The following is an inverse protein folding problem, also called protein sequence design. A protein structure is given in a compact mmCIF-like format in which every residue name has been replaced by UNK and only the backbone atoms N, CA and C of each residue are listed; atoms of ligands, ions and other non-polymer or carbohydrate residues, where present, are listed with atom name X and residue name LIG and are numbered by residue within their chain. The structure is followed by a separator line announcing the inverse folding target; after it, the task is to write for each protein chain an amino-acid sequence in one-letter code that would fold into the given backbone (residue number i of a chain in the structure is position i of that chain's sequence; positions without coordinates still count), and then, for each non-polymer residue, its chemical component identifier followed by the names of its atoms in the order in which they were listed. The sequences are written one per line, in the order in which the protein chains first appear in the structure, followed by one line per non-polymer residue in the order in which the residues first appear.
data_IF_183676477369
#
_entry.id   IF_183676477369
#
_cell.length_a   1.000
_cell.length_b   1.000
_cell.length_c   1.000
_cell.angle_alpha   90.00
_cell.angle_beta   90.00
_cell.angle_gamma   90.00
#
_symmetry.space_group_name_H-M   'P 1'
#
loop_
_entity.id
_entity.type
_entity.pdbx_description
1 polymer ?
#
# COMPACT_ATOMS: atom_id res chain seq x y z
N UNK A 1 13.28 57.50 4.57
CA UNK A 1 14.19 56.52 5.43
C UNK A 1 13.54 56.07 6.45
N UNK A 2 12.78 55.04 6.01
CA UNK A 2 13.23 53.30 6.16
C UNK A 2 12.20 53.13 7.46
N UNK A 3 11.31 52.13 6.82
CA UNK A 3 10.34 51.33 7.25
C UNK A 3 11.22 49.82 8.23
N UNK A 4 10.63 49.79 9.52
CA UNK A 4 11.17 48.23 10.26
C UNK A 4 9.62 47.59 10.60
N UNK A 5 8.91 46.92 10.30
CA UNK A 5 8.17 45.93 10.32
C UNK A 5 8.61 45.07 11.33
N UNK A 6 8.46 44.54 12.70
CA UNK A 6 8.53 42.95 12.74
C UNK A 6 7.46 41.85 13.52
N UNK A 7 7.11 40.96 12.77
CA UNK A 7 6.33 40.56 12.97
C UNK A 7 6.24 39.68 14.18
N UNK A 8 5.46 39.07 14.84
CA UNK A 8 5.58 37.97 16.18
C UNK A 8 5.45 36.66 15.25
N UNK A 9 6.23 35.62 15.86
CA UNK A 9 6.47 34.68 14.75
C UNK A 9 5.52 34.04 16.23
N UNK A 10 4.62 33.44 15.31
CA UNK A 10 3.49 32.58 15.15
C UNK A 10 3.70 31.09 14.79
N UNK A 11 4.22 30.45 15.80
CA UNK A 11 4.44 28.35 15.89
C UNK A 11 3.47 28.36 14.67
N UNK A 12 3.66 28.18 13.22
CA UNK A 12 2.88 27.28 12.23
C UNK A 12 2.70 26.08 12.62
N UNK A 13 1.59 26.24 13.41
CA UNK A 13 0.52 25.56 13.39
C UNK A 13 0.45 24.64 11.92
N UNK A 14 0.61 23.00 12.20
CA UNK A 14 1.07 21.94 11.48
C UNK A 14 0.04 22.32 10.10
N UNK A 15 -0.02 22.39 9.05
CA UNK A 15 -0.98 22.92 8.35
C UNK A 15 -2.06 21.96 7.71
N UNK A 16 -3.65 22.23 7.85
CA UNK A 16 -4.28 21.24 8.13
C UNK A 16 -4.05 19.84 7.18
N UNK A 17 -4.20 18.91 7.49
CA UNK A 17 -4.11 17.54 6.36
C UNK A 17 -5.44 18.08 5.50
N UNK A 18 -5.06 18.19 4.29
CA UNK A 18 -6.12 18.61 3.37
C UNK A 18 -6.28 17.15 3.29
N UNK A 19 -8.28 17.03 3.71
CA UNK A 19 -8.93 15.93 3.35
C UNK A 19 -9.03 15.87 2.26
N UNK A 20 -7.88 14.90 1.65
CA UNK A 20 -8.70 14.55 0.06
C UNK A 20 -10.04 14.36 0.32
N UNK A 21 -10.72 14.55 -0.47
CA UNK A 21 -12.08 15.06 -1.04
C UNK A 21 -12.52 13.28 -1.07
N UNK A 22 -13.46 13.34 -0.17
CA UNK A 22 -14.41 12.16 0.48
C UNK A 22 -14.49 10.81 -0.82
N UNK A 23 -15.10 11.27 -2.30
CA UNK A 23 -15.27 10.63 -3.50
C UNK A 23 -13.90 9.46 -4.07
N UNK A 24 -12.84 9.86 -3.10
CA UNK A 24 -11.41 8.89 -3.52
C UNK A 24 -11.27 7.44 -2.63
N UNK A 25 -12.46 7.40 -1.97
CA UNK A 25 -12.59 6.80 -0.79
C UNK A 25 -13.18 4.59 -0.86
N UNK A 26 -12.47 4.10 -1.80
CA UNK A 26 -13.35 2.71 -2.09
C UNK A 26 -13.83 1.94 -0.79
N UNK A 27 -14.76 0.96 -0.57
CA UNK A 27 -14.31 -0.03 0.10
C UNK A 27 -13.35 -1.36 -0.31
N UNK A 28 -12.40 -1.74 0.54
CA UNK A 28 -11.66 -2.44 0.86
C UNK A 28 -11.90 -3.57 1.53
N UNK A 29 -11.80 -5.06 0.86
CA UNK A 29 -11.55 -6.10 1.82
C UNK A 29 -10.49 -7.13 1.30
N UNK A 30 -9.89 -7.46 2.45
CA UNK A 30 -8.86 -7.81 2.65
C UNK A 30 -8.49 -8.67 3.07
N UNK A 31 -7.98 -10.41 2.55
CA UNK A 31 -7.58 -11.61 3.09
C UNK A 31 -6.93 -11.75 4.26
N UNK A 32 -6.62 -11.93 5.43
CA UNK A 32 -6.09 -12.18 6.33
C UNK A 32 -6.17 -13.61 7.25
N UNK A 33 -5.04 -14.13 7.22
CA UNK A 33 -4.72 -14.91 8.35
C UNK A 33 -3.98 -16.38 7.20
N UNK A 34 -3.76 -17.25 7.60
CA UNK A 34 -3.47 -18.69 6.55
C UNK A 34 -4.64 -18.75 5.55
N UNK A 35 -4.08 -18.96 4.25
CA UNK A 35 -5.13 -19.57 3.11
C UNK A 35 -5.97 -18.14 3.25
N UNK A 36 -6.27 -17.16 3.59
CA UNK A 36 -6.97 -16.15 3.29
C UNK A 36 -8.50 -16.08 4.12
N UNK A 37 -8.43 -17.60 4.91
CA UNK A 37 -9.99 -17.27 5.60
C UNK A 37 -10.76 -16.23 6.16
N UNK A 38 -9.77 -15.90 6.72
CA UNK A 38 -10.66 -14.50 6.83
C UNK A 38 -10.84 -13.19 6.22
N UNK A 39 -11.69 -12.16 6.26
CA UNK A 39 -11.70 -11.67 5.84
C UNK A 39 -11.93 -9.71 6.12
N UNK A 40 -11.30 -9.07 5.43
CA UNK A 40 -11.18 -7.82 6.45
C UNK A 40 -11.99 -6.55 6.03
N UNK A 41 -12.97 -5.57 6.26
CA UNK A 41 -12.95 -5.02 5.69
C UNK A 41 -12.84 -3.10 6.04
N UNK A 42 -12.69 -2.75 5.24
CA UNK A 42 -12.57 -1.13 5.71
C UNK A 42 -12.73 -0.09 4.55
N UNK A 43 -12.79 0.81 4.76
CA UNK A 43 -12.62 2.37 3.49
C UNK A 43 -11.57 2.97 3.16
N UNK A 44 -10.70 3.13 2.18
CA UNK A 44 -9.60 3.42 2.11
C UNK A 44 -9.34 3.67 0.48
N UNK A 45 -8.19 4.24 0.71
CA UNK A 45 -7.19 4.01 -0.76
C UNK A 45 -5.71 3.48 -0.84
N UNK A 46 -5.72 2.77 -1.87
CA UNK A 46 -4.71 2.31 -1.80
C UNK A 46 -3.63 3.40 -2.52
N UNK A 47 -2.32 3.33 -1.32
CA UNK A 47 -1.26 4.29 -1.60
C UNK A 47 -0.42 3.47 -2.94
N UNK A 48 0.25 2.09 -2.32
CA UNK A 48 0.86 1.45 -2.97
C UNK A 48 1.57 -0.10 -3.56
N UNK A 49 1.88 -0.62 -4.00
CA UNK A 49 1.86 -2.30 -4.26
C UNK A 49 2.83 -2.33 -4.65
N UNK A 50 4.08 -3.53 -4.32
CA UNK A 50 4.96 -3.54 -4.55
C UNK A 50 4.61 -5.55 -4.40
N UNK A 51 5.86 -6.13 -5.41
CA UNK A 51 5.34 -7.32 -5.55
C UNK A 51 7.06 -7.71 -5.58
N UNK A 52 7.71 -8.96 -4.82
CA UNK A 52 8.75 -9.07 -4.74
C UNK A 52 8.77 -10.67 -5.54
N UNK A 53 9.61 -11.59 -6.12
CA UNK A 53 9.95 -13.13 -6.18
C UNK A 53 11.20 -13.10 -5.61
N UNK A 54 11.40 -14.15 -5.04
CA UNK A 54 12.65 -14.81 -3.65
C UNK A 54 12.62 -16.07 -4.30
N UNK A 55 13.87 -16.74 -3.62
CA UNK A 55 14.19 -18.54 -3.83
C UNK A 55 12.85 -18.85 -3.90
N UNK A 56 12.20 -19.01 -2.75
CA UNK A 56 11.15 -19.55 -2.08
C UNK A 56 9.91 -19.34 -2.22
N UNK A 57 9.14 -18.12 -2.95
CA UNK A 57 8.13 -17.93 -3.60
C UNK A 57 7.82 -16.14 -3.59
N UNK A 58 6.64 -16.22 -4.09
CA UNK A 58 6.42 -14.33 -4.63
C UNK A 58 5.77 -13.80 -3.01
N UNK A 59 6.14 -12.69 -3.02
CA UNK A 59 5.23 -11.64 -1.55
C UNK A 59 4.65 -10.40 -2.72
N UNK A 60 3.86 -10.08 -2.15
CA UNK A 60 2.91 -8.87 -2.85
C UNK A 60 2.49 -8.11 -1.26
N UNK A 61 3.20 -6.44 -1.79
CA UNK A 61 3.14 -6.44 -0.34
C UNK A 61 1.59 -4.63 -0.61
N UNK A 62 0.32 -4.76 -0.14
CA UNK A 62 -0.34 -3.42 -0.79
C UNK A 62 -0.16 -2.58 0.45
N UNK A 63 -0.15 -1.85 0.26
CA UNK A 63 -0.68 -0.15 1.46
C UNK A 63 -1.16 0.41 1.24
N UNK A 64 -2.26 0.86 2.30
CA UNK A 64 -4.04 1.31 1.99
C UNK A 64 -3.66 2.54 2.93
N UNK A 65 -4.31 3.56 2.63
CA UNK A 65 -4.45 4.62 3.87
C UNK A 65 -6.34 4.64 4.08
N UNK A 66 -6.41 4.61 4.98
CA UNK A 66 -7.37 4.55 5.73
C UNK A 66 -8.64 5.52 6.06
N UNK A 67 -9.95 5.53 6.07
CA UNK A 67 -10.68 6.72 6.21
C UNK A 67 -10.42 7.50 7.72
N UNK A 68 -9.52 6.67 8.70
CA UNK A 68 -9.07 7.61 9.62
C UNK A 68 -8.12 7.99 10.05
N UNK A 69 -6.74 7.91 8.50
CA UNK A 69 -5.74 8.49 8.32
C UNK A 69 -4.41 7.46 8.66
N UNK A 70 -5.09 6.49 9.42
CA UNK A 70 -4.14 5.17 9.70
C UNK A 70 -3.85 4.32 8.35
N UNK A 71 -2.77 3.63 8.33
CA UNK A 71 -1.63 2.43 7.47
C UNK A 71 -2.54 1.22 7.47
N UNK A 72 -2.91 0.87 6.95
CA UNK A 72 -3.76 -0.88 6.76
C UNK A 72 -1.93 -1.57 5.41
N UNK A 73 -1.11 -2.51 5.90
CA UNK A 73 -0.16 -2.87 5.40
C UNK A 73 -0.60 -4.32 4.86
N UNK A 74 -0.82 -4.97 3.84
CA UNK A 74 -1.40 -6.49 3.75
C UNK A 74 -0.09 -7.41 2.58
N UNK A 75 0.64 -8.23 3.69
CA UNK A 75 1.35 -8.95 2.97
C UNK A 75 0.42 -10.13 2.65
N UNK A 76 0.77 -10.87 1.42
CA UNK A 76 0.42 -11.64 0.82
C UNK A 76 1.79 -12.85 0.44
N UNK A 77 1.96 -13.57 1.23
CA UNK A 77 3.51 -14.74 0.55
C UNK A 77 2.81 -16.05 0.00
N UNK A 78 3.05 -16.00 -1.39
CA UNK A 78 2.82 -17.57 -1.98
C UNK A 78 4.46 -18.51 -1.90
N UNK A 79 4.16 -19.75 -1.53
CA UNK A 79 5.30 -20.61 -1.83
C UNK A 79 5.61 -21.11 -3.27
N UNK A 80 6.52 -21.58 -3.55
CA UNK A 80 6.78 -22.28 -4.73
C UNK A 80 5.75 -23.19 -4.78
N UNK A 81 5.73 -23.95 -3.47
CA UNK A 81 4.97 -25.31 -3.08
C UNK A 81 3.64 -25.72 -3.19
N UNK A 82 2.78 -24.21 -2.79
CA UNK A 82 1.92 -24.00 -3.33
C UNK A 82 1.74 -23.60 -4.37
N UNK A 83 2.47 -23.17 -5.36
CA UNK A 83 1.96 -22.67 -6.82
C UNK A 83 2.49 -23.79 -7.57
N UNK A 84 3.41 -25.13 -7.04
CA UNK A 84 3.41 -26.25 -7.42
C UNK A 84 1.63 -27.08 -7.43
N UNK A 85 1.37 -27.46 -6.85
CA UNK A 85 0.14 -27.84 -6.26
C UNK A 85 -1.18 -27.35 -7.22
N UNK A 86 -1.03 -26.06 -7.76
CA UNK A 86 -2.04 -25.71 -8.92
C UNK A 86 -1.29 -25.97 -10.43
N UNK A 87 0.39 -26.79 -10.60
CA UNK A 87 1.31 -27.13 -11.32
C UNK A 87 0.59 -28.04 -12.35
N UNK A 88 -0.28 -28.62 -12.76
CA UNK A 88 -0.33 -28.90 -14.17
C UNK A 88 -0.61 -28.20 -15.03
N UNK A 89 0.06 -26.77 -14.75
CA UNK A 89 0.29 -26.11 -15.55
C UNK A 89 1.17 -25.51 -16.00
N UNK A 90 2.58 -26.16 -15.48
CA UNK A 90 3.58 -26.33 -16.38
C UNK A 90 4.14 -26.10 -17.88
N UNK A 91 3.20 -26.25 -18.61
CA UNK A 91 3.27 -26.05 -19.93
C UNK A 91 2.97 -24.52 -20.43
N UNK A 92 2.21 -23.86 -19.93
CA UNK A 92 1.81 -22.88 -20.59
C UNK A 92 2.09 -20.92 -20.02
N UNK A 93 3.85 -20.91 -19.65
CA UNK A 93 4.02 -19.90 -19.28
C UNK A 93 4.37 -18.54 -20.01
N UNK A 94 3.00 -18.35 -20.99
CA UNK A 94 2.64 -16.98 -21.76
C UNK A 94 1.45 -16.60 -20.49
N UNK A 95 0.19 -17.65 -19.61
CA UNK A 95 -1.08 -17.56 -19.03
C UNK A 95 -0.24 -17.02 -17.66
N UNK A 96 0.58 -17.31 -17.02
CA UNK A 96 0.87 -17.00 -15.58
C UNK A 96 1.26 -15.44 -15.96
N UNK A 97 1.87 -14.84 -17.06
CA UNK A 97 2.15 -13.50 -16.97
C UNK A 97 0.39 -12.91 -17.02
N UNK A 98 -0.15 -13.39 -17.92
CA UNK A 98 -1.48 -12.55 -17.83
C UNK A 98 -2.47 -13.14 -16.55
N UNK A 99 -2.21 -14.18 -15.86
CA UNK A 99 -3.13 -14.18 -14.91
C UNK A 99 -2.54 -13.67 -13.90
N UNK A 100 -1.06 -12.86 -13.67
CA UNK A 100 -0.90 -11.92 -12.26
C UNK A 100 -1.08 -10.37 -12.67
N UNK A 101 -1.83 -10.28 -13.87
CA UNK A 101 -2.81 -9.05 -14.02
C UNK A 101 -4.08 -8.58 -13.60
N UNK A 102 -4.48 -9.82 -13.59
CA UNK A 102 -6.14 -9.89 -13.77
C UNK A 102 -6.59 -11.32 -12.83
N UNK A 103 -6.40 -12.30 -12.18
CA UNK A 103 -6.90 -13.54 -11.62
C UNK A 103 -7.36 -13.85 -10.06
N UNK A 104 -8.30 -13.88 -9.46
CA UNK A 104 -8.10 -13.86 -7.80
C UNK A 104 -6.93 -14.62 -7.24
N UNK A 105 -6.59 -13.90 -6.60
CA UNK A 105 -5.84 -14.07 -5.63
C UNK A 105 -5.72 -14.93 -4.60
N UNK A 106 -6.31 -16.42 -4.49
CA UNK A 106 -7.05 -17.06 -3.92
C UNK A 106 -5.48 -18.12 -2.51
N UNK A 107 -4.08 -18.08 -3.36
CA UNK A 107 -3.57 -18.85 -2.86
C UNK A 107 -2.24 -18.21 -2.30
N UNK A 108 -2.27 -18.22 -0.71
CA UNK A 108 -0.94 -17.90 -0.03
C UNK A 108 -1.40 -17.11 1.26
N UNK A 109 0.16 -16.82 2.48
CA UNK A 109 -0.62 -16.75 3.53
C UNK A 109 -0.84 -15.21 3.16
N UNK A 110 -1.97 -14.79 4.20
CA UNK A 110 -1.90 -13.07 4.16
C UNK A 110 -1.96 -12.44 5.73
N UNK A 111 -1.00 -11.85 5.66
CA UNK A 111 -0.91 -10.86 6.90
C UNK A 111 -1.37 -8.95 6.75
N UNK A 112 -2.12 -8.79 7.80
CA UNK A 112 -2.72 -7.63 7.53
C UNK A 112 -2.15 -6.61 9.06
N UNK A 113 -1.24 -5.42 8.82
CA UNK A 113 -1.26 -4.67 9.90
C UNK A 113 -1.68 -3.28 9.83
N UNK A 114 -2.54 -2.77 10.60
CA UNK A 114 -2.73 -1.26 11.27
C UNK A 114 -1.79 -0.87 11.99
N UNK A 115 -0.81 0.20 10.89
CA UNK A 115 -0.28 1.13 11.91
C UNK A 115 -0.40 2.83 11.93
N UNK A 116 -0.25 3.15 12.71
CA UNK A 116 -0.14 4.81 12.68
C UNK A 116 0.60 5.20 12.23
N UNK A 117 1.75 5.70 11.79
CA UNK A 117 2.71 5.97 11.33
C UNK A 117 3.60 5.69 9.93
N UNK A 118 3.87 6.39 9.30
CA UNK A 118 4.69 5.91 8.14
C UNK A 118 6.23 5.46 8.29
N UNK A 119 6.70 5.45 9.22
CA UNK A 119 8.08 5.07 10.02
C UNK A 119 8.07 3.37 10.58
N UNK A 120 6.68 3.39 10.86
CA UNK A 120 6.64 1.50 11.25
C UNK A 120 6.17 0.46 9.96
N UNK A 121 5.58 1.44 9.06
CA UNK A 121 5.34 1.14 7.71
C UNK A 121 7.01 0.66 7.12
N UNK A 122 7.87 1.17 7.45
CA UNK A 122 9.32 0.73 6.90
C UNK A 122 9.73 -0.71 7.16
N UNK A 123 9.46 -1.15 8.58
CA UNK A 123 9.72 -2.52 9.47
C UNK A 123 8.77 -3.68 8.76
N UNK A 124 8.19 -3.17 7.54
CA UNK A 124 6.48 -4.19 7.17
C UNK A 124 7.11 -3.85 5.82
N UNK A 125 7.50 -3.39 5.16
CA UNK A 125 7.85 -2.97 3.33
C UNK A 125 8.96 -3.03 2.91
N UNK A 126 9.27 -3.58 1.65
CA UNK A 126 10.88 -3.14 1.06
C UNK A 126 10.92 -2.30 0.93
N UNK A 127 11.83 -1.43 0.55
CA UNK A 127 12.27 -0.19 1.01
C UNK A 127 11.95 0.87 -0.39
N UNK A 128 11.97 -0.32 -1.83
CA UNK A 128 11.06 0.46 -2.46
C UNK A 128 9.62 1.16 -2.35
N UNK A 129 8.82 0.07 -2.23
CA UNK A 129 7.44 0.70 -1.50
C UNK A 129 7.91 1.66 -0.36
N UNK A 130 8.55 1.43 0.90
CA UNK A 130 8.62 2.27 1.33
C UNK A 130 8.83 4.10 1.01
N UNK A 131 9.78 4.16 0.24
CA UNK A 131 10.09 5.20 -0.78
C UNK A 131 9.12 5.82 -1.47
N UNK A 132 8.02 5.24 -2.00
CA UNK A 132 6.94 5.16 -2.89
C UNK A 132 5.78 6.01 -2.04
N UNK A 133 5.79 4.94 -0.68
CA UNK A 133 4.34 5.83 0.22
C UNK A 133 5.22 7.31 1.11
N UNK A 134 6.24 7.15 1.13
CA UNK A 134 6.92 8.52 1.69
C UNK A 134 6.70 9.60 0.13
N UNK A 135 7.16 9.31 -0.57
CA UNK A 135 7.10 10.31 -1.43
C UNK A 135 5.47 11.08 -1.55
N UNK A 136 4.33 9.97 -1.88
CA UNK A 136 3.14 10.18 -1.70
C UNK A 136 2.48 10.86 -0.74
N UNK A 137 3.54 10.43 0.87
CA UNK A 137 2.63 11.42 1.84
C UNK A 137 3.49 12.67 1.57
N UNK A 138 4.34 12.80 1.23
CA UNK A 138 5.36 14.33 1.47
C UNK A 138 4.41 14.86 0.15
N UNK A 139 4.09 14.74 -0.62
CA UNK A 139 3.68 15.12 -1.97
C UNK A 139 2.32 15.26 -3.05
N UNK A 140 1.55 14.48 -2.06
CA UNK A 140 0.65 13.63 -2.42
C UNK A 140 0.31 12.84 -3.82
N UNK A 141 -0.37 12.52 -4.04
CA UNK A 141 -0.51 11.44 -5.08
C UNK A 141 -0.91 12.21 -6.25
N UNK A 142 -1.32 13.28 -6.16
CA UNK A 142 -1.53 14.14 -7.71
C UNK A 142 -1.15 15.93 -7.55
N UNK A 143 -0.06 16.11 -8.52
CA UNK A 143 0.39 17.10 -8.02
C UNK A 143 0.07 17.76 -9.64
N UNK A 144 -0.56 19.24 -9.27
CA UNK A 144 -1.41 19.80 -10.93
C UNK A 144 0.10 20.57 -10.72
N UNK A 145 1.03 20.47 -11.59
CA UNK A 145 1.68 20.96 -12.28
C UNK A 145 1.44 22.17 -13.26
N UNK A 146 2.11 23.24 -12.72
CA UNK A 146 1.77 25.00 -13.21
C UNK A 146 2.10 24.91 -15.04
N UNK A 147 2.10 24.39 -15.79
CA UNK A 147 2.94 24.21 -16.99
C UNK A 147 1.49 24.06 -18.21
#
# INVERSE_FOLDING_TARGET
MTNEQQSGDIPAEPAPIVADKSDDLEEIVLKAGPGGGRLQRFHGRRLAEARQITKDGAEVVRVYRSRKGKYVVQRQFTDWSDFAMFTDWSRDWKKWRTMFGLGEQSCGDFTVSVVDSVAEVRELVPDKVYRTITDIDQHGRLQDLDI
#
